data_IF_596507970057
#
_entry.id   IF_596507970057
#
_cell.length_a   1.000
_cell.length_b   1.000
_cell.length_c   1.000
_cell.angle_alpha   90.00
_cell.angle_beta   90.00
_cell.angle_gamma   90.00
#
_symmetry.space_group_name_H-M   'P 1'
#
loop_
_entity.id
_entity.type
_entity.pdbx_description
1 polymer ?
#
# COMPACT_ATOMS: atom_id res chain seq x y z
N UNK A 1 16.26 19.88 29.55
CA UNK A 1 15.13 19.19 30.51
C UNK A 1 14.78 17.94 29.43
N UNK A 2 15.40 16.66 29.55
CA UNK A 2 15.57 16.10 30.71
C UNK A 2 14.49 15.15 30.89
N UNK A 3 14.11 14.01 30.73
CA UNK A 3 14.32 12.93 31.23
C UNK A 3 14.19 11.44 30.47
N UNK A 4 15.85 10.74 30.25
CA UNK A 4 15.56 9.61 29.51
C UNK A 4 16.41 8.89 31.05
N UNK A 5 16.26 7.66 30.93
CA UNK A 5 16.57 6.32 31.97
C UNK A 5 15.94 6.45 33.35
N UNK A 6 15.02 5.54 33.35
CA UNK A 6 15.79 3.97 34.28
C UNK A 6 14.65 2.83 34.26
N UNK A 7 15.33 1.23 33.60
CA UNK A 7 14.89 0.53 34.13
C UNK A 7 16.10 -0.99 33.58
N UNK A 8 16.69 -0.83 34.04
CA UNK A 8 17.41 -2.16 34.00
C UNK A 8 17.92 -2.87 35.96
N UNK A 9 17.84 -3.87 36.02
CA UNK A 9 18.74 -4.15 37.03
C UNK A 9 17.99 -4.85 38.53
N UNK A 10 18.43 -6.02 38.70
CA UNK A 10 17.57 -6.62 39.70
C UNK A 10 16.82 -8.06 39.38
N UNK A 11 16.72 -8.78 39.32
CA UNK A 11 17.91 -10.09 40.46
C UNK A 11 18.35 -10.98 39.59
N UNK A 12 19.44 -11.52 40.52
CA UNK A 12 20.17 -12.57 39.84
C UNK A 12 19.97 -14.15 40.62
N UNK A 13 20.22 -14.74 39.97
CA UNK A 13 21.18 -16.37 40.55
C UNK A 13 20.35 -17.29 42.26
N UNK A 14 20.07 -18.32 42.16
CA UNK A 14 20.28 -19.63 42.05
C UNK A 14 19.81 -20.75 41.79
N UNK A 15 20.78 -21.70 41.39
CA UNK A 15 20.97 -23.14 42.08
C UNK A 15 20.86 -24.29 40.92
N UNK A 16 22.04 -25.15 41.11
CA UNK A 16 22.67 -26.44 40.39
C UNK A 16 21.36 -27.26 40.03
N UNK A 17 22.19 -28.24 39.58
CA UNK A 17 22.10 -30.00 38.69
C UNK A 17 20.75 -30.43 39.17
N UNK A 18 21.08 -31.59 37.73
CA UNK A 18 20.13 -32.80 37.48
C UNK A 18 20.88 -33.64 36.46
N UNK A 19 21.51 -34.50 36.38
CA UNK A 19 21.79 -34.99 35.45
C UNK A 19 20.97 -36.44 34.37
N UNK A 20 21.48 -36.29 33.09
CA UNK A 20 21.37 -37.51 31.57
C UNK A 20 20.32 -38.13 31.57
N UNK A 21 20.28 -38.77 30.60
CA UNK A 21 18.67 -39.67 29.69
C UNK A 21 19.77 -41.09 29.90
N UNK A 22 18.88 -41.93 28.71
CA UNK A 22 18.09 -42.30 27.68
C UNK A 22 17.13 -42.85 27.48
N UNK A 23 16.28 -43.05 26.66
CA UNK A 23 15.34 -44.12 25.94
C UNK A 23 14.84 -44.45 24.47
N UNK A 24 15.52 -44.93 23.72
CA UNK A 24 14.97 -45.36 22.58
C UNK A 24 14.02 -46.66 22.42
N UNK A 25 13.05 -46.39 21.91
CA UNK A 25 12.93 -47.73 20.79
C UNK A 25 11.15 -47.08 20.08
N UNK A 26 11.62 -47.56 18.75
CA UNK A 26 10.99 -47.72 17.67
C UNK A 26 9.80 -48.42 17.19
N UNK A 27 8.83 -47.65 16.55
CA UNK A 27 7.44 -49.04 16.24
C UNK A 27 7.07 -48.48 14.55
N UNK A 28 7.51 -48.78 13.43
CA UNK A 28 7.38 -49.66 12.66
C UNK A 28 5.94 -49.42 11.93
N UNK A 29 6.11 -49.21 10.45
CA UNK A 29 4.91 -48.84 9.70
C UNK A 29 4.30 -50.14 9.21
N UNK A 30 3.17 -50.12 8.70
CA UNK A 30 2.52 -51.22 8.14
C UNK A 30 2.35 -50.25 6.76
N UNK A 31 2.88 -51.12 5.74
CA UNK A 31 2.92 -50.85 4.47
C UNK A 31 1.41 -51.18 3.82
N UNK A 32 0.94 -50.58 2.17
CA UNK A 32 0.23 -51.73 1.48
C UNK A 32 -1.42 -50.68 1.75
N UNK A 33 -1.92 -49.89 1.19
CA UNK A 33 -2.61 -49.94 0.21
C UNK A 33 -2.27 -49.15 -1.16
N UNK A 34 -2.14 -49.30 -2.20
CA UNK A 34 -2.37 -48.51 -3.37
C UNK A 34 -3.58 -48.22 -3.79
N UNK A 35 -4.17 -47.59 -3.19
CA UNK A 35 -5.90 -47.01 -4.19
C UNK A 35 -5.17 -46.77 -5.47
N UNK A 36 -5.19 -46.82 -6.36
CA UNK A 36 -5.56 -46.22 -7.94
C UNK A 36 -6.93 -45.75 -7.90
N UNK A 37 -7.11 -44.46 -7.61
CA UNK A 37 -7.83 -43.45 -7.96
C UNK A 37 -7.70 -42.37 -8.90
N UNK A 38 -8.28 -42.24 -10.12
CA UNK A 38 -7.56 -41.07 -10.65
C UNK A 38 -8.63 -40.05 -9.97
N UNK A 39 -7.58 -38.91 -9.11
CA UNK A 39 -7.94 -37.56 -9.09
C UNK A 39 -8.09 -37.10 -10.38
N UNK A 40 -9.18 -37.29 -10.80
CA UNK A 40 -10.08 -36.11 -11.80
C UNK A 40 -9.83 -35.04 -11.18
N UNK A 41 -8.47 -33.94 -11.28
CA UNK A 41 -8.83 -32.28 -10.49
C UNK A 41 -10.35 -31.79 -10.84
N UNK A 42 -10.57 -31.50 -9.55
CA UNK A 42 -11.87 -30.50 -9.62
C UNK A 42 -11.60 -29.39 -10.70
N UNK A 43 -13.08 -29.93 -11.78
CA UNK A 43 -13.13 -28.89 -12.42
C UNK A 43 -13.50 -27.23 -11.90
N UNK A 44 -12.42 -26.58 -12.01
CA UNK A 44 -13.08 -25.05 -12.02
C UNK A 44 -14.03 -24.88 -12.43
N UNK A 45 -15.05 -24.30 -11.33
CA UNK A 45 -16.19 -23.60 -11.97
C UNK A 45 -16.14 -22.47 -13.07
N UNK A 46 -17.07 -22.68 -14.40
CA UNK A 46 -16.38 -21.50 -14.95
C UNK A 46 -17.81 -20.56 -15.16
N UNK A 47 -18.07 -20.37 -14.07
CA UNK A 47 -18.97 -19.13 -14.10
C UNK A 47 -18.34 -18.76 -12.33
N UNK A 48 -17.44 -17.83 -12.54
CA UNK A 48 -16.95 -16.67 -11.61
C UNK A 48 -18.10 -15.41 -11.79
N UNK A 49 -18.73 -15.44 -11.98
CA UNK A 49 -19.99 -14.26 -11.71
C UNK A 49 -20.24 -13.71 -10.37
N UNK A 50 -19.77 -12.57 -10.30
CA UNK A 50 -20.23 -11.88 -8.66
C UNK A 50 -22.09 -12.33 -8.25
N UNK A 51 -21.87 -13.01 -6.86
CA UNK A 51 -23.23 -13.22 -6.00
C UNK A 51 -23.54 -12.43 -5.06
N UNK A 52 -24.80 -11.94 -5.00
CA UNK A 52 -25.55 -11.19 -4.06
C UNK A 52 -24.95 -11.83 -2.58
N UNK A 53 -24.56 -13.04 -2.56
CA UNK A 53 -24.38 -13.64 -1.61
C UNK A 53 -22.51 -13.76 -0.88
N UNK A 54 -22.20 -13.03 -1.80
CA UNK A 54 -20.68 -13.19 -1.87
C UNK A 54 -20.57 -11.47 -1.20
N UNK A 55 -21.39 -10.45 -1.04
CA UNK A 55 -21.06 -9.71 0.49
C UNK A 55 -21.38 -10.18 1.78
N UNK A 56 -21.88 -11.47 2.22
CA UNK A 56 -21.82 -11.45 3.23
C UNK A 56 -20.70 -11.63 3.97
N UNK A 57 -20.02 -11.25 5.07
CA UNK A 57 -19.05 -10.75 5.77
C UNK A 57 -18.12 -12.46 5.80
N UNK A 58 -18.59 -13.50 6.68
CA UNK A 58 -18.34 -14.57 6.42
C UNK A 58 -18.03 -14.80 5.19
N UNK A 59 -18.61 -14.90 4.02
CA UNK A 59 -18.08 -15.87 2.98
C UNK A 59 -17.30 -14.84 2.12
N UNK A 60 -17.69 -13.31 2.40
CA UNK A 60 -16.20 -12.44 1.71
C UNK A 60 -14.85 -12.33 2.22
N UNK A 61 -14.88 -12.96 3.72
CA UNK A 61 -13.27 -12.61 4.73
C UNK A 61 -13.03 -13.98 4.70
N UNK A 62 -13.50 -15.24 6.05
CA UNK A 62 -13.45 -16.20 5.90
C UNK A 62 -12.89 -17.31 5.59
N UNK A 63 -13.88 -17.31 4.07
CA UNK A 63 -13.75 -18.46 3.29
C UNK A 63 -13.74 -18.27 2.24
N UNK A 64 -12.87 -16.81 1.70
CA UNK A 64 -11.75 -16.09 0.82
C UNK A 64 -10.74 -16.59 1.35
N UNK A 65 -10.31 -16.21 2.99
CA UNK A 65 -8.94 -16.58 3.46
C UNK A 65 -8.64 -17.89 3.60
N UNK A 66 -9.86 -18.69 3.95
CA UNK A 66 -9.97 -20.30 3.79
C UNK A 66 -9.33 -20.72 2.62
N UNK A 67 -10.02 -20.00 1.13
CA UNK A 67 -9.20 -20.76 -0.31
C UNK A 67 -7.91 -20.50 -0.49
N UNK A 68 -7.19 -19.16 0.00
CA UNK A 68 -6.09 -18.82 -0.10
C UNK A 68 -4.98 -19.57 0.73
N UNK A 69 -5.53 -19.77 2.01
CA UNK A 69 -4.69 -20.95 2.84
C UNK A 69 -4.39 -22.14 2.15
N UNK A 70 -5.46 -22.22 1.09
CA UNK A 70 -5.45 -23.77 0.63
C UNK A 70 -3.86 -23.54 -0.47
N UNK A 71 -3.58 -22.49 -0.73
CA UNK A 71 -2.76 -22.26 -2.20
C UNK A 71 -0.99 -22.35 -1.39
N UNK A 72 -1.25 -22.33 -0.01
CA UNK A 72 0.18 -22.17 0.28
C UNK A 72 1.10 -22.86 -0.21
N UNK A 73 2.30 -22.38 -0.12
CA UNK A 73 3.41 -23.38 -0.53
C UNK A 73 3.71 -24.37 1.08
N UNK A 74 3.75 -25.94 0.61
CA UNK A 74 4.10 -26.63 1.90
C UNK A 74 5.16 -27.46 1.34
N UNK A 75 5.79 -27.04 0.09
CA UNK A 75 7.46 -28.11 -0.04
C UNK A 75 8.38 -27.94 0.59
N UNK A 76 8.67 -27.04 1.65
CA UNK A 76 9.89 -26.90 2.51
C UNK A 76 11.01 -26.27 1.87
N UNK A 77 10.74 -25.68 0.41
CA UNK A 77 11.67 -25.11 -0.41
C UNK A 77 12.13 -23.89 0.33
N UNK A 78 13.20 -23.32 0.28
CA UNK A 78 13.42 -21.57 0.42
C UNK A 78 12.88 -20.76 -1.06
N UNK A 79 12.02 -19.94 -0.82
CA UNK A 79 11.88 -18.91 -1.88
C UNK A 79 12.47 -17.66 -1.03
N UNK A 80 13.49 -17.19 -1.71
CA UNK A 80 13.90 -15.90 -1.11
C UNK A 80 12.92 -14.27 -1.27
N UNK A 81 12.06 -14.80 -1.76
CA UNK A 81 10.76 -13.44 -2.51
C UNK A 81 10.49 -13.04 -1.14
N UNK A 82 9.36 -13.55 -0.28
CA UNK A 82 8.90 -13.03 1.06
C UNK A 82 10.06 -12.40 1.74
N UNK A 83 11.24 -12.65 1.80
CA UNK A 83 12.65 -11.98 2.88
C UNK A 83 13.05 -10.49 1.72
N UNK A 84 12.79 -11.04 0.73
CA UNK A 84 13.11 -9.66 -0.37
C UNK A 84 12.14 -8.84 -0.16
N UNK A 85 10.84 -9.04 0.19
CA UNK A 85 10.09 -8.22 0.05
C UNK A 85 9.70 -7.57 1.23
N UNK A 86 10.60 -8.00 2.72
CA UNK A 86 9.97 -6.91 3.76
C UNK A 86 11.35 -6.49 3.88
N UNK A 87 12.51 -6.96 2.91
CA UNK A 87 14.08 -6.11 3.02
C UNK A 87 13.69 -4.84 2.30
N UNK A 88 12.83 -5.00 1.03
CA UNK A 88 12.60 -4.34 0.42
C UNK A 88 11.57 -2.86 0.43
N UNK A 89 10.82 -3.02 1.68
CA UNK A 89 9.69 -2.30 2.27
C UNK A 89 10.31 -1.77 2.92
N UNK A 90 11.08 -2.44 3.86
CA UNK A 90 11.73 -1.58 4.98
C UNK A 90 12.52 -0.67 4.29
N UNK A 91 13.36 -1.01 3.01
CA UNK A 91 14.42 0.12 2.59
C UNK A 91 13.40 1.40 2.26
N UNK A 92 12.55 0.81 1.00
CA UNK A 92 11.91 1.60 0.74
C UNK A 92 10.96 2.91 1.59
N UNK A 93 10.75 2.27 2.34
CA UNK A 93 9.72 3.19 3.68
C UNK A 93 10.82 4.02 4.22
N UNK A 94 11.73 3.63 4.32
CA UNK A 94 12.99 4.23 5.04
C UNK A 94 13.73 5.83 4.48
N UNK A 95 13.73 5.01 3.22
CA UNK A 95 14.19 6.19 1.75
C UNK A 95 12.98 7.66 2.01
N UNK A 96 11.73 6.96 1.85
CA UNK A 96 10.60 8.11 2.15
C UNK A 96 10.43 8.65 2.87
N UNK A 97 10.98 7.84 4.08
CA UNK A 97 10.16 8.92 5.25
C UNK A 97 11.70 10.15 5.60
N UNK A 98 13.04 9.82 5.23
CA UNK A 98 13.95 10.38 5.12
C UNK A 98 14.70 11.08 4.60
N UNK A 99 14.20 10.79 3.17
CA UNK A 99 14.46 11.72 1.61
C UNK A 99 13.15 12.16 1.08
N UNK A 100 12.17 11.87 1.26
CA UNK A 100 10.93 11.86 0.33
C UNK A 100 10.09 13.12 0.52
N UNK A 101 10.76 13.82 1.26
CA UNK A 101 10.18 15.74 2.13
C UNK A 101 10.20 16.15 1.55
N UNK A 102 9.51 17.38 2.24
CA UNK A 102 9.54 18.86 1.08
C UNK A 102 10.82 19.28 2.22
N UNK A 103 11.48 19.20 3.25
CA UNK A 103 12.76 19.46 3.75
C UNK A 103 13.66 18.97 2.62
N UNK A 104 13.88 17.75 2.41
CA UNK A 104 14.50 17.77 2.00
C UNK A 104 15.10 18.02 0.43
N UNK A 105 14.10 18.30 0.29
CA UNK A 105 13.90 18.64 -1.27
C UNK A 105 14.12 20.29 -1.06
N UNK A 106 14.20 21.00 -0.33
CA UNK A 106 14.69 22.42 -0.25
C UNK A 106 16.20 22.66 0.69
N UNK A 107 16.46 21.59 0.90
CA UNK A 107 17.80 21.28 1.02
C UNK A 107 18.66 20.72 -0.47
N UNK A 108 18.02 19.79 -1.22
CA UNK A 108 18.83 19.52 -2.48
C UNK A 108 18.89 20.70 -3.65
N UNK A 109 17.59 21.88 -3.06
CA UNK A 109 17.70 23.06 -4.27
C UNK A 109 18.89 23.73 -3.83
N UNK A 110 19.33 24.05 -2.31
CA UNK A 110 20.09 24.81 -1.98
C UNK A 110 21.16 24.47 -2.46
N UNK A 111 21.38 23.50 -2.55
CA UNK A 111 22.81 22.53 -2.81
C UNK A 111 23.13 23.11 -4.32
N UNK A 112 22.08 22.65 -5.34
CA UNK A 112 22.01 22.83 -6.72
C UNK A 112 22.23 24.40 -7.23
N UNK A 113 21.46 25.32 -5.87
CA UNK A 113 21.70 27.22 -6.57
C UNK A 113 22.90 27.56 -5.90
N UNK A 114 23.63 26.91 -5.11
CA UNK A 114 24.92 27.17 -4.57
C UNK A 114 26.24 26.60 -5.30
N UNK A 115 25.93 25.65 -6.25
CA UNK A 115 26.89 25.35 -6.88
C UNK A 115 27.06 25.60 -8.48
N UNK A 116 27.62 25.60 -9.44
CA UNK A 116 27.94 25.85 -10.93
C UNK A 116 27.62 24.43 -11.98
N UNK A 117 26.63 23.53 -11.17
CA UNK A 117 26.30 22.73 -12.21
C UNK A 117 25.99 22.79 -13.34
N UNK A 118 24.97 22.28 -14.49
CA UNK A 118 24.18 21.58 -15.26
C UNK A 118 23.14 21.99 -14.93
N UNK A 119 22.82 21.34 -13.85
CA UNK A 119 21.50 21.67 -13.20
C UNK A 119 21.37 23.10 -12.23
N UNK A 120 21.86 24.12 -12.40
CA UNK A 120 21.62 25.37 -11.57
C UNK A 120 20.74 26.23 -12.82
N UNK A 121 21.11 26.58 -14.03
CA UNK A 121 19.84 27.40 -15.01
C UNK A 121 18.31 26.34 -15.12
N UNK A 122 18.74 25.06 -15.07
CA UNK A 122 17.62 24.52 -15.10
C UNK A 122 16.30 24.61 -13.94
N UNK A 123 16.68 24.62 -12.55
CA UNK A 123 16.37 25.12 -11.22
C UNK A 123 16.00 26.56 -11.55
N UNK A 124 16.70 27.36 -11.73
CA UNK A 124 16.76 28.67 -11.57
C UNK A 124 15.03 29.00 -12.63
N UNK A 125 15.40 28.38 -13.84
CA UNK A 125 14.08 28.38 -15.00
C UNK A 125 13.16 27.74 -14.37
N UNK A 126 12.88 27.01 -13.65
CA UNK A 126 11.56 25.88 -13.00
C UNK A 126 11.04 26.92 -12.56
N UNK A 127 11.96 27.57 -11.12
CA UNK A 127 11.61 28.72 -10.50
C UNK A 127 10.59 29.62 -10.86
N UNK A 128 10.64 30.03 -12.28
CA UNK A 128 10.16 31.30 -12.94
C UNK A 128 8.39 30.53 -12.92
N UNK A 129 8.30 29.26 -13.02
CA UNK A 129 7.18 28.92 -13.29
C UNK A 129 5.75 28.84 -12.37
N UNK A 130 4.98 29.59 -12.87
CA UNK A 130 3.86 29.22 -12.15
C UNK A 130 2.88 28.59 -11.23
N UNK A 131 3.58 27.19 -11.43
CA UNK A 131 3.34 26.51 -10.92
C UNK A 131 4.38 25.81 -9.87
N UNK A 132 5.47 26.53 -9.63
CA UNK A 132 6.42 25.68 -9.05
C UNK A 132 6.09 25.66 -7.35
N UNK A 133 4.86 25.88 -7.24
CA UNK A 133 4.19 25.08 -5.54
C UNK A 133 4.50 23.85 -5.50
N UNK A 134 3.95 23.53 -7.13
CA UNK A 134 3.59 21.85 -7.11
C UNK A 134 4.99 21.09 -7.18
N UNK A 135 5.76 21.55 -7.35
CA UNK A 135 7.48 21.14 -7.71
C UNK A 135 7.65 20.21 -6.19
N UNK A 136 7.63 20.91 -5.04
CA UNK A 136 7.32 19.77 -3.54
C UNK A 136 6.52 18.55 -3.58
N UNK A 137 5.50 18.38 -3.84
CA UNK A 137 4.44 17.68 -4.38
C UNK A 137 5.04 16.63 -5.37
N UNK A 138 5.18 16.83 -6.54
CA UNK A 138 6.30 16.04 -7.67
C UNK A 138 7.32 15.59 -6.94
N UNK A 139 8.15 15.78 -6.46
CA UNK A 139 9.40 14.84 -5.73
C UNK A 139 8.88 14.78 -4.67
N UNK A 140 7.82 14.81 -3.72
CA UNK A 140 7.45 13.58 -3.20
C UNK A 140 6.65 12.54 -3.55
N UNK A 141 5.68 12.80 -4.61
CA UNK A 141 5.23 11.38 -5.58
C UNK A 141 5.89 10.91 -6.20
N UNK A 142 7.28 11.44 -7.12
CA UNK A 142 8.62 10.44 -7.73
C UNK A 142 9.27 10.23 -6.54
N UNK A 143 9.59 10.51 -5.41
CA UNK A 143 10.32 9.33 -4.46
C UNK A 143 9.56 8.46 -4.28
N UNK A 144 8.33 8.00 -4.17
CA UNK A 144 7.65 7.10 -3.92
C UNK A 144 7.42 6.36 -5.02
N UNK A 145 7.75 6.74 -6.25
CA UNK A 145 7.74 6.23 -7.57
C UNK A 145 8.59 5.47 -7.70
N UNK A 146 9.36 6.21 -7.20
CA UNK A 146 11.12 5.20 -7.12
C UNK A 146 11.36 4.68 -6.17
N UNK A 147 10.81 4.69 -4.85
CA UNK A 147 11.42 3.34 -3.72
C UNK A 147 9.66 2.35 -4.19
N UNK A 148 8.90 2.46 -3.81
CA UNK A 148 8.01 2.12 -3.81
C UNK A 148 7.56 1.28 -4.97
N UNK A 149 7.94 1.54 -6.66
CA UNK A 149 7.64 0.76 -7.79
C UNK A 149 8.74 0.41 -8.46
N UNK A 150 9.50 1.52 -8.27
CA UNK A 150 11.00 0.75 -9.54
C UNK A 150 12.17 0.41 -8.56
N UNK A 151 12.11 0.17 -7.53
CA UNK A 151 12.80 -0.59 -6.52
C UNK A 151 12.05 -2.15 -6.46
N UNK A 152 11.06 -2.52 -6.12
CA UNK A 152 10.44 -3.27 -6.25
C UNK A 152 10.43 -4.33 -7.36
N UNK A 153 10.64 -3.52 -8.38
CA UNK A 153 10.41 -3.90 -9.81
C UNK A 153 11.81 -4.58 -10.03
N UNK A 154 12.70 -3.98 -9.42
CA UNK A 154 14.28 -4.46 -9.69
C UNK A 154 14.42 -5.27 -8.86
N UNK A 155 13.65 -5.58 -7.86
CA UNK A 155 13.69 -6.99 -7.00
C UNK A 155 13.17 -7.75 -7.59
N UNK A 156 12.15 -7.89 -8.14
CA UNK A 156 11.66 -8.91 -8.95
C UNK A 156 12.00 -9.25 -10.17
N UNK A 157 12.96 -8.36 -10.82
CA UNK A 157 13.48 -8.46 -12.00
C UNK A 157 14.84 -9.57 -11.73
N UNK A 158 15.56 -9.08 -10.54
CA UNK A 158 16.81 -9.73 -10.11
C UNK A 158 16.35 -11.12 -9.50
N UNK A 159 15.16 -11.46 -8.96
CA UNK A 159 14.77 -12.51 -8.53
C UNK A 159 13.85 -13.50 -9.51
N UNK A 160 14.08 -13.25 -10.91
CA UNK A 160 13.60 -13.89 -12.25
C UNK A 160 12.36 -13.86 -11.80
N UNK A 161 11.18 -12.81 -11.45
CA UNK A 161 10.02 -13.11 -11.12
C UNK A 161 9.34 -11.87 -12.12
N UNK A 162 8.67 -12.40 -12.72
CA UNK A 162 7.39 -11.29 -13.95
C UNK A 162 7.05 -10.34 -13.19
N UNK A 163 7.46 -9.06 -13.33
CA UNK A 163 6.67 -8.23 -12.61
C UNK A 163 4.80 -7.84 -12.50
N UNK A 164 4.85 -8.08 -13.89
CA UNK A 164 3.26 -8.23 -14.20
C UNK A 164 2.23 -8.83 -13.60
N UNK A 165 2.99 -9.74 -12.72
CA UNK A 165 1.73 -11.07 -12.34
C UNK A 165 1.80 -10.57 -10.85
N UNK A 166 2.53 -8.93 -10.55
CA UNK A 166 1.89 -8.62 -9.13
C UNK A 166 1.29 -7.61 -8.76
N UNK A 167 -0.12 -8.07 -9.67
CA UNK A 167 -1.24 -7.59 -9.87
C UNK A 167 -1.15 -6.35 -10.67
N UNK A 168 -0.05 -6.11 -11.03
CA UNK A 168 0.22 -5.09 -12.63
C UNK A 168 -1.25 -5.42 -13.80
N UNK A 169 -1.62 -6.67 -13.85
CA UNK A 169 -2.50 -7.35 -14.67
C UNK A 169 -4.00 -6.99 -14.54
N UNK A 170 -4.51 -7.28 -15.01
CA UNK A 170 -5.98 -6.64 -14.90
C UNK A 170 -6.35 -8.02 -14.01
N UNK A 171 -6.12 -9.27 -13.95
CA UNK A 171 -6.85 -10.05 -13.54
C UNK A 171 -8.40 -10.52 -13.28
N UNK A 172 -9.15 -11.13 -12.09
CA UNK A 172 -10.04 -11.11 -11.78
C UNK A 172 -11.04 -9.82 -11.98
N UNK A 173 -10.42 -8.43 -11.78
CA UNK A 173 -11.09 -7.08 -11.93
C UNK A 173 -12.39 -7.25 -12.01
N UNK A 174 -12.62 -7.40 -13.24
CA UNK A 174 -14.19 -7.47 -13.91
C UNK A 174 -15.22 -8.39 -13.61
N UNK A 175 -14.78 -9.66 -12.56
CA UNK A 175 -15.88 -10.39 -12.13
C UNK A 175 -16.19 -9.47 -10.49
N UNK A 176 -15.38 -9.09 -10.02
CA UNK A 176 -15.65 -8.18 -8.70
C UNK A 176 -15.93 -7.13 -8.71
N UNK A 177 -16.14 -5.97 -9.42
CA UNK A 177 -16.57 -4.55 -10.11
C UNK A 177 -17.59 -4.12 -8.55
N UNK A 178 -18.88 -5.47 -8.05
CA UNK A 178 -19.72 -4.48 -7.43
C UNK A 178 -19.56 -4.03 -5.95
N UNK A 179 -18.25 -5.17 -5.50
CA UNK A 179 -17.36 -4.91 -4.13
C UNK A 179 -16.80 -3.63 -4.20
N UNK A 180 -15.97 -3.11 -5.45
CA UNK A 180 -15.13 -1.85 -5.14
C UNK A 180 -16.26 -0.85 -5.31
N UNK A 181 -17.37 -0.90 -6.25
CA UNK A 181 -18.76 -0.17 -6.32
C UNK A 181 -19.51 0.05 -4.45
N UNK A 182 -19.65 -0.47 -4.16
CA UNK A 182 -19.99 -0.85 -2.55
C UNK A 182 -18.82 0.20 -1.83
N UNK A 183 -17.50 -0.48 -1.75
CA UNK A 183 -16.92 0.21 -1.00
C UNK A 183 -16.15 1.83 -1.12
N UNK A 184 -16.79 2.44 -2.74
CA UNK A 184 -17.27 3.55 -3.14
C UNK A 184 -18.20 4.05 -2.53
N UNK A 185 -19.40 3.76 -3.09
CA UNK A 185 -20.87 4.28 -2.12
C UNK A 185 -20.90 4.03 -0.98
N UNK A 186 -19.86 3.55 0.30
CA UNK A 186 -19.97 3.64 1.48
C UNK A 186 -18.66 4.70 1.91
N UNK A 187 -17.24 4.59 1.20
CA UNK A 187 -16.13 6.11 1.43
C UNK A 187 -16.78 7.43 1.46
N UNK A 188 -17.41 7.61 0.31
CA UNK A 188 -17.90 9.19 -0.14
C UNK A 188 -18.75 9.73 0.54
N UNK A 189 -20.05 9.26 1.33
CA UNK A 189 -21.12 9.72 2.04
C UNK A 189 -19.73 10.14 3.44
N UNK A 190 -18.95 9.03 3.68
CA UNK A 190 -18.26 9.01 4.96
C UNK A 190 -17.05 9.81 4.91
N UNK A 191 -16.32 10.36 3.85
CA UNK A 191 -15.79 11.57 2.98
C UNK A 191 -16.26 13.01 3.19
N UNK A 192 -17.57 13.21 2.94
CA UNK A 192 -18.36 14.64 3.22
C UNK A 192 -18.58 14.52 4.48
N UNK A 193 -18.99 13.44 5.32
CA UNK A 193 -19.35 14.02 6.59
C UNK A 193 -18.12 14.28 7.52
N UNK A 194 -16.89 13.79 7.06
CA UNK A 194 -15.68 14.01 7.67
C UNK A 194 -14.75 15.14 7.47
N UNK A 195 -15.16 15.87 6.17
CA UNK A 195 -15.07 17.29 5.64
C UNK A 195 -15.97 18.07 6.13
N UNK A 196 -16.51 18.44 6.96
CA UNK A 196 -17.04 19.17 8.24
C UNK A 196 -16.41 19.62 9.07
N UNK A 197 -14.85 18.77 9.28
CA UNK A 197 -14.00 18.60 10.03
C UNK A 197 -12.60 19.86 10.55
N UNK A 198 -12.60 20.38 11.30
CA UNK A 198 -11.55 21.65 10.82
C UNK A 198 -10.02 21.16 10.73
N UNK A 199 -9.82 19.49 10.88
CA UNK A 199 -8.76 18.96 10.70
C UNK A 199 -9.04 18.61 9.61
N UNK A 200 -9.95 18.62 8.61
CA UNK A 200 -9.98 17.56 7.51
C UNK A 200 -9.45 18.81 6.32
N UNK A 201 -10.22 19.88 6.80
CA UNK A 201 -10.11 21.57 5.90
C UNK A 201 -8.67 21.90 5.50
N UNK A 202 -7.78 21.88 6.85
CA UNK A 202 -6.65 21.98 7.02
C UNK A 202 -5.65 20.98 6.74
N UNK A 203 -5.84 19.64 6.50
CA UNK A 203 -5.34 18.92 6.15
C UNK A 203 -5.06 18.67 4.08
N UNK A 204 -6.78 18.68 3.86
CA UNK A 204 -6.86 18.51 2.56
C UNK A 204 -7.12 19.90 1.59
N UNK A 205 -6.83 19.99 0.44
CA UNK A 205 -5.88 18.92 -0.16
C UNK A 205 -4.53 19.83 0.07
N UNK A 206 -3.15 18.58 -0.29
CA UNK A 206 -1.98 18.80 0.32
C UNK A 206 -1.34 19.77 -0.95
N UNK A 207 -1.51 20.22 -2.00
CA UNK A 207 -1.38 21.14 -2.32
C UNK A 207 -2.45 22.63 -2.57
N UNK A 208 -2.16 22.83 -1.51
CA UNK A 208 -3.39 24.16 -1.27
C UNK A 208 -3.40 25.48 -2.31
N UNK A 209 -3.02 25.62 -3.71
CA UNK A 209 -2.99 26.36 -4.76
C UNK A 209 -4.55 25.18 -5.78
N UNK A 210 -4.60 23.90 -5.50
CA UNK A 210 -5.36 22.94 -6.48
C UNK A 210 -6.92 23.83 -6.65
N UNK A 211 -7.44 25.04 -5.66
CA UNK A 211 -8.38 24.98 -6.11
C UNK A 211 -8.41 26.85 -6.91
N UNK A 212 -7.26 27.03 -6.97
CA UNK A 212 -6.09 28.53 -7.67
C UNK A 212 -7.01 28.33 -9.37
N UNK A 213 -7.15 27.39 -9.88
CA UNK A 213 -7.36 26.91 -11.57
C UNK A 213 -7.89 25.49 -11.83
N UNK A 214 -8.44 25.07 -12.51
CA UNK A 214 -8.55 23.86 -12.92
C UNK A 214 -7.56 22.80 -13.19
N UNK A 215 -6.68 23.91 -14.43
CA UNK A 215 -5.16 23.55 -13.97
C UNK A 215 -4.45 22.06 -13.30
N UNK A 216 -4.60 23.93 -12.09
CA UNK A 216 -3.57 23.65 -11.08
C UNK A 216 -4.30 22.07 -10.38
N UNK A 217 -5.55 22.31 -10.00
CA UNK A 217 -6.37 20.40 -9.44
C UNK A 217 -6.27 19.40 -10.14
N UNK A 218 -6.07 19.43 -11.83
CA UNK A 218 -6.09 18.39 -12.22
C UNK A 218 -4.42 17.82 -12.30
N UNK A 219 -3.33 18.74 -12.20
CA UNK A 219 -1.94 18.58 -12.30
C UNK A 219 -1.71 18.17 -10.95
N UNK A 220 -2.08 18.47 -9.74
CA UNK A 220 -2.14 17.85 -8.74
C UNK A 220 -2.60 16.54 -8.48
N UNK A 221 -3.62 16.26 -8.95
CA UNK A 221 -4.49 15.31 -9.06
C UNK A 221 -3.41 14.06 -9.71
N UNK A 222 -2.90 14.73 -10.91
CA UNK A 222 -1.91 13.80 -12.34
C UNK A 222 -0.77 13.44 -10.95
N UNK A 223 -0.21 13.59 -10.23
CA UNK A 223 0.91 13.66 -9.80
C UNK A 223 0.45 13.17 -8.34
N UNK A 224 -0.54 13.58 -7.68
CA UNK A 224 -1.38 12.34 -6.68
C UNK A 224 -1.54 11.03 -7.00
N UNK A 225 -2.22 10.87 -8.50
CA UNK A 225 -2.36 9.49 -9.47
C UNK A 225 -1.11 8.73 -8.69
N UNK A 226 -0.19 9.03 -9.19
CA UNK A 226 1.23 8.70 -9.62
C UNK A 226 1.16 8.06 -8.11
N UNK A 227 1.26 9.03 -6.89
CA UNK A 227 1.95 8.43 -6.06
C UNK A 227 0.57 7.17 -5.04
N UNK A 228 -0.88 7.39 -5.70
CA UNK A 228 -1.40 6.46 -5.05
C UNK A 228 -1.12 5.08 -5.64
N UNK A 229 -0.84 5.20 -7.17
CA UNK A 229 -0.32 3.69 -8.13
C UNK A 229 0.82 3.68 -7.24
N UNK A 230 2.25 3.98 -6.56
CA UNK A 230 2.59 3.77 -5.75
C UNK A 230 2.23 3.10 -4.75
N UNK A 231 1.48 3.40 -3.92
CA UNK A 231 1.02 2.61 -2.73
C UNK A 231 -0.08 1.48 -3.06
N UNK A 232 -0.57 1.14 -4.18
CA UNK A 232 -1.48 0.31 -4.44
C UNK A 232 -0.27 -1.02 -5.19
N UNK A 233 0.53 -0.54 -5.84
CA UNK A 233 1.71 -1.52 -6.50
C UNK A 233 2.64 -1.90 -4.90
N UNK A 234 3.09 -1.21 -3.81
CA UNK A 234 3.60 -2.05 -3.04
C UNK A 234 3.08 -2.56 -2.42
N UNK A 235 1.77 -2.46 -1.73
CA UNK A 235 0.87 -2.95 -0.77
C UNK A 235 -0.07 -3.91 -1.38
N UNK A 236 -0.81 -4.04 -2.15
CA UNK A 236 -1.61 -4.97 -2.78
C UNK A 236 -1.07 -5.39 -4.00
N UNK A 237 0.17 -4.97 -4.98
CA UNK A 237 0.81 -5.95 -5.73
C UNK A 237 1.74 -6.53 -5.36
N UNK A 238 2.73 -5.52 -4.99
CA UNK A 238 4.05 -6.57 -4.14
C UNK A 238 4.06 -7.18 -2.67
N UNK A 239 3.85 -6.39 -1.73
CA UNK A 239 3.14 -7.22 -0.47
C UNK A 239 2.61 -8.52 -0.45
N UNK A 240 1.52 -8.04 -0.78
CA UNK A 240 0.09 -9.26 -1.35
C UNK A 240 1.31 -10.41 -1.70
N UNK A 241 1.10 -10.39 -2.96
CA UNK A 241 1.35 -11.15 -4.10
C UNK A 241 2.97 -11.66 -3.65
N UNK A 242 3.22 -11.50 -2.79
CA UNK A 242 5.07 -12.04 -2.76
C UNK A 242 4.78 -12.74 -1.74
N UNK A 243 4.16 -12.31 -0.72
CA UNK A 243 3.71 -12.89 0.73
C UNK A 243 2.86 -14.10 0.62
N UNK A 244 1.68 -13.98 -0.83
CA UNK A 244 0.90 -14.68 -0.61
C UNK A 244 0.91 -16.81 -0.77
N UNK A 245 2.28 -17.01 -1.47
CA UNK A 245 2.63 -18.72 -1.14
C UNK A 245 3.05 -18.68 -0.11
N UNK A 246 3.80 -17.66 0.58
CA UNK A 246 4.51 -17.95 2.21
C UNK A 246 3.63 -17.74 3.78
N UNK A 247 2.79 -16.90 3.68
CA UNK A 247 1.88 -16.39 3.92
C UNK A 247 0.68 -16.65 4.28
N UNK A 248 -0.22 -16.40 2.57
CA UNK A 248 -1.42 -17.14 2.31
C UNK A 248 -2.49 -16.11 3.22
N UNK A 249 -3.34 -15.85 3.47
CA UNK A 249 -3.94 -15.06 4.17
C UNK A 249 -3.66 -13.63 4.79
N UNK A 250 -2.26 -14.33 6.15
CA UNK A 250 -1.83 -14.15 6.57
C UNK A 250 -0.65 -12.61 5.83
N UNK A 251 -0.65 -12.59 4.49
CA UNK A 251 -0.13 -11.46 3.92
C UNK A 251 -0.82 -10.38 3.68
N UNK A 252 -2.05 -10.47 3.82
CA UNK A 252 -2.71 -8.92 4.22
C UNK A 252 -2.39 -8.62 5.69
N UNK A 253 -2.28 -9.22 6.83
CA UNK A 253 -2.08 -8.42 7.71
C UNK A 253 -0.63 -7.86 8.13
N UNK A 254 0.39 -9.01 7.39
CA UNK A 254 1.61 -8.44 7.44
C UNK A 254 1.75 -7.00 6.40
N UNK A 255 0.95 -6.82 5.06
CA UNK A 255 0.65 -5.37 4.62
C UNK A 255 -0.04 -4.62 5.21
N UNK A 256 -0.75 -4.93 6.21
CA UNK A 256 -2.13 -4.09 6.84
C UNK A 256 -0.87 -3.20 7.79
N UNK A 257 0.06 -3.61 8.41
CA UNK A 257 0.65 -3.05 9.41
C UNK A 257 1.75 -1.51 9.15
N UNK A 258 2.35 -2.44 7.86
CA UNK A 258 3.32 -0.41 7.19
C UNK A 258 2.20 0.11 6.32
N UNK A 259 1.07 -0.71 5.93
CA UNK A 259 -0.04 0.25 5.04
C UNK A 259 -0.68 1.58 6.43
N UNK A 260 -1.10 0.91 7.40
CA UNK A 260 -1.39 1.89 8.59
C UNK A 260 -0.29 3.10 9.18
N UNK A 261 0.89 2.22 9.24
CA UNK A 261 2.17 3.66 9.79
C UNK A 261 2.15 4.57 8.43
N UNK A 262 2.01 4.58 7.24
CA UNK A 262 2.42 5.46 6.42
C UNK A 262 0.30 6.61 6.50
N UNK A 263 0.08 6.09 7.59
CA UNK A 263 -1.20 6.82 7.56
C UNK A 263 -1.43 7.67 9.03
N UNK A 264 -0.07 7.41 9.82
CA UNK A 264 0.54 8.31 11.03
C UNK A 264 0.27 9.67 10.76
N UNK A 265 0.16 10.51 11.61
CA UNK A 265 -0.17 12.07 11.17
C UNK A 265 -1.30 12.65 10.35
N UNK A 266 -2.28 11.47 10.03
CA UNK A 266 -3.31 12.14 9.43
C UNK A 266 -4.42 12.24 10.15
N UNK A 267 -5.43 12.74 10.38
CA UNK A 267 -6.67 12.83 11.23
C UNK A 267 -7.29 11.58 11.68
N UNK A 268 -7.41 11.04 12.56
CA UNK A 268 -7.41 9.72 13.69
C UNK A 268 -8.93 9.13 12.51
N UNK A 269 -10.08 9.34 12.40
CA UNK A 269 -10.71 8.35 11.31
C UNK A 269 -10.25 7.98 10.37
N UNK A 270 -9.05 8.38 9.12
CA UNK A 270 -8.67 8.41 8.20
C UNK A 270 -7.82 7.30 8.82
N UNK A 271 -6.92 6.74 9.66
CA UNK A 271 -6.01 6.15 9.92
C UNK A 271 -6.22 4.91 10.81
N UNK A 272 -7.74 4.81 11.33
CA UNK A 272 -8.64 3.76 11.80
C UNK A 272 -9.57 3.01 9.96
N UNK A 273 -9.56 3.95 9.29
CA UNK A 273 -10.27 3.77 8.43
C UNK A 273 -8.93 3.19 7.35
N UNK A 274 -8.12 2.95 7.26
CA UNK A 274 -6.79 2.21 6.57
C UNK A 274 -6.78 1.05 6.71
N UNK A 275 -6.95 1.04 8.69
CA UNK A 275 -6.91 -0.48 8.87
C UNK A 275 -7.90 -1.40 8.15
N UNK A 276 -9.73 -1.12 8.16
CA UNK A 276 -10.21 -1.72 7.82
C UNK A 276 -10.22 -1.41 6.05
N UNK A 277 -9.65 -1.05 5.22
CA UNK A 277 -9.75 -0.85 3.95
C UNK A 277 -8.71 -1.69 3.29
N UNK A 278 -7.60 -1.29 4.37
CA UNK A 278 -6.47 -2.03 4.02
C UNK A 278 -7.03 -3.60 4.08
N UNK A 279 -7.36 -4.17 4.87
CA UNK A 279 -8.14 -5.95 5.24
C UNK A 279 -8.46 -5.84 3.86
N UNK A 280 -9.87 -5.30 3.88
CA UNK A 280 -10.88 -5.25 2.80
C UNK A 280 -10.50 -4.98 1.21
N UNK A 281 -9.28 -4.02 0.92
CA UNK A 281 -8.98 -4.18 -0.29
C UNK A 281 -8.03 -5.04 -0.58
N UNK A 282 -7.10 -5.40 0.56
CA UNK A 282 -5.95 -6.45 0.36
C UNK A 282 -6.26 -7.54 -0.06
N UNK A 283 -7.74 -8.18 1.01
CA UNK A 283 -8.75 -9.31 0.54
C UNK A 283 -9.22 -9.52 -0.50
N UNK A 284 -9.73 -8.35 -1.18
CA UNK A 284 -10.12 -8.18 -2.79
C UNK A 284 -8.84 -8.59 -3.49
N UNK A 285 -7.78 -7.31 -3.34
CA UNK A 285 -6.73 -7.63 -4.50
C UNK A 285 -5.90 -8.81 -4.64
N UNK A 286 -6.00 -9.48 -3.42
CA UNK A 286 -5.21 -10.94 -3.09
C UNK A 286 -6.31 -11.80 -4.02
N UNK A 287 -7.92 -11.77 -3.81
CA UNK A 287 -8.57 -12.73 -4.99
C UNK A 287 -8.37 -12.36 -6.36
N UNK A 288 -8.61 -10.99 -5.96
CA UNK A 288 -8.35 -10.66 -8.07
C UNK A 288 -7.62 -10.65 -9.35
N UNK A 289 -6.50 -10.84 -8.14
CA UNK A 289 -4.85 -10.81 -8.40
C UNK A 289 -4.44 -9.24 -9.04
N UNK A 290 -5.10 -8.21 -8.56
CA UNK A 290 -4.96 -7.06 -9.67
C UNK A 290 -5.21 -5.53 -8.67
N UNK A 291 -4.35 -4.83 -8.54
CA UNK A 291 -4.08 -3.58 -8.25
C UNK A 291 -5.67 -2.14 -8.59
N UNK A 292 -5.59 -2.62 -9.91
CA UNK A 292 -6.42 -1.64 -10.54
C UNK A 292 -7.73 -1.30 -10.20
N UNK A 293 -8.66 -1.81 -9.74
CA UNK A 293 -9.81 -1.68 -9.01
C UNK A 293 -9.37 -0.75 -7.40
N UNK A 294 -8.52 -1.75 -6.81
CA UNK A 294 -8.31 -0.46 -5.55
C UNK A 294 -7.69 0.56 -5.68
N UNK A 295 -6.89 0.82 -6.72
CA UNK A 295 -6.55 1.84 -7.59
C UNK A 295 -7.22 3.05 -7.91
N UNK A 296 -8.28 2.69 -8.86
CA UNK A 296 -9.87 3.07 -9.09
C UNK A 296 -10.75 4.05 -7.67
N UNK A 297 -10.55 3.25 -6.71
CA UNK A 297 -11.28 4.20 -5.56
C UNK A 297 -10.56 4.27 -4.84
N UNK A 298 -9.07 4.04 -5.08
CA UNK A 298 -8.56 5.39 -4.01
C UNK A 298 -8.42 6.63 -4.78
N UNK A 299 -8.19 6.59 -6.52
CA UNK A 299 -8.34 7.82 -6.47
C UNK A 299 -9.49 8.31 -7.09
N UNK A 300 -10.54 7.82 -7.06
CA UNK A 300 -11.49 8.63 -6.73
C UNK A 300 -12.19 8.81 -5.55
N UNK A 301 -11.58 8.58 -3.97
CA UNK A 301 -11.58 9.03 -3.00
C UNK A 301 -10.65 10.01 -3.19
N UNK A 302 -9.68 10.38 -3.27
CA UNK A 302 -8.78 11.74 -3.20
C UNK A 302 -9.48 12.62 -3.70
N UNK A 303 -9.63 12.44 -5.27
CA UNK A 303 -10.30 13.76 -5.92
C UNK A 303 -11.69 14.05 -5.30
N UNK A 304 -12.63 13.22 -4.53
CA UNK A 304 -13.50 13.42 -3.90
C UNK A 304 -13.18 13.78 -2.35
N UNK A 305 -12.02 13.70 -1.78
CA UNK A 305 -11.81 14.55 -0.68
C UNK A 305 -11.39 16.05 -0.81
N UNK A 306 -10.83 16.16 -1.93
CA UNK A 306 -9.82 17.48 -2.47
C UNK A 306 -11.01 18.57 -2.58
N UNK A 307 -11.56 17.43 -3.77
CA UNK A 307 -13.22 18.50 -4.41
C UNK A 307 -14.06 18.76 -2.52
N UNK A 308 -14.79 17.89 -2.02
CA UNK A 308 -15.25 18.41 -1.07
C UNK A 308 -14.45 19.42 0.25
N UNK A 309 -12.87 19.22 0.14
CA UNK A 309 -12.15 20.29 1.31
C UNK A 309 -12.58 21.14 0.46
N UNK A 310 -12.26 21.47 -0.73
CA UNK A 310 -11.90 22.90 -1.77
C UNK A 310 -14.07 23.57 -1.33
N UNK A 311 -14.88 22.79 -1.68
CA UNK A 311 -16.09 22.96 -1.75
C UNK A 311 -16.76 23.53 -0.48
N UNK A 312 -16.29 22.73 0.63
CA UNK A 312 -16.73 23.53 2.40
C UNK A 312 -15.83 24.37 2.31
N UNK A 313 -15.13 25.59 1.95
CA UNK A 313 -14.48 26.90 1.71
C UNK A 313 -14.98 27.66 0.43
N UNK A 314 -15.96 27.04 0.15
CA UNK A 314 -16.42 27.87 -1.22
C UNK A 314 -14.90 28.08 -2.33
N UNK A 315 -13.94 27.43 -2.17
CA UNK A 315 -12.51 27.49 -3.09
C UNK A 315 -12.51 26.88 -4.33
N UNK A 316 -13.41 25.66 -4.97
CA UNK A 316 -13.67 25.63 -5.92
C UNK A 316 -13.26 26.55 -7.54
N UNK A 317 -11.65 26.12 -7.83
CA UNK A 317 -11.63 26.35 -8.66
C UNK A 317 -13.00 27.17 -10.01
N UNK A 318 -12.81 28.03 -10.71
CA UNK A 318 -13.87 29.08 -11.50
C UNK A 318 -13.37 29.31 -12.94
N UNK A 319 -11.76 29.52 -12.89
CA UNK A 319 -10.94 29.69 -14.03
C UNK A 319 -10.19 28.71 -14.45
N UNK A 320 -9.71 28.64 -15.86
CA UNK A 320 -8.96 27.53 -16.72
C UNK A 320 -7.65 27.54 -16.21
N UNK A 321 -7.23 28.28 -16.28
CA UNK A 321 -5.55 28.62 -15.86
C UNK A 321 -5.47 29.75 -14.55
N UNK A 322 -3.79 29.79 -13.61
CA UNK A 322 -3.95 30.58 -12.79
C UNK A 322 -3.83 32.31 -13.85
N UNK A 323 -4.44 33.06 -13.23
CA UNK A 323 -4.23 34.31 -13.91
C UNK A 323 -2.61 34.57 -12.90
N UNK A 324 -2.19 35.45 -14.19
CA UNK A 324 -0.79 35.77 -14.15
C UNK A 324 -0.85 37.75 -13.24
N UNK A 325 -0.65 37.37 -12.05
CA UNK A 325 -0.50 38.36 -11.25
C UNK A 325 0.95 39.09 -12.05
#
# INVERSE_FOLDING_TARGET
>A
MSKVTDKQQELGESGQNGSEPPRNEPQAEPSDARSDGTDAAPTRPKDERFRLGDLHPRRFLLDTWREIDRDRDRSGRFDPLPLAMVLTVCVGLTFTEYYGGSATFRLLQRSILEGDGALKPLLESARQSTYWELSPHAYWSLTRLFAWVALPMLVLLALRRNPLDFGLRWGKSGAHWPLYVLSVAVVIPLVFIVAKRPDFGNYYPFYKLAGRSYADFFLWQLVYAGQFFAVEFIFRGFMVEAGRRAYGSQAIFVMVIPYVMIHYGKPLPETVGAIIAGVVLGTLAMRTRSIWPGLFVHLLVAVTMDFAALSERDALPTELFPKND
#
